data_IF_060855553120
#
_entry.id   IF_060855553120
#
_cell.length_a   1.000
_cell.length_b   1.000
_cell.length_c   1.000
_cell.angle_alpha   90.00
_cell.angle_beta   90.00
_cell.angle_gamma   90.00
#
_symmetry.space_group_name_H-M   'P 1'
#
loop_
_entity.id
_entity.type
_entity.pdbx_description
1 polymer ?
#
# COMPACT_ATOMS: atom_id res chain seq x y z
N UNK A 1 -17.63 8.52 -5.24
CA UNK A 1 -15.53 8.13 -4.86
C UNK A 1 -15.78 7.41 -3.66
N UNK A 2 -14.83 6.69 -4.07
CA UNK A 2 -14.19 5.72 -2.82
C UNK A 2 -12.86 6.29 -1.53
N UNK A 3 -13.15 6.08 -0.57
CA UNK A 3 -12.37 6.05 0.20
C UNK A 3 -10.61 6.44 -0.31
N UNK A 4 -10.43 5.87 -1.34
CA UNK A 4 -8.82 6.17 -1.41
C UNK A 4 -8.96 7.09 -2.31
N UNK A 5 -9.97 7.24 -3.49
CA UNK A 5 -9.90 8.26 -3.91
C UNK A 5 -9.96 9.77 -3.19
N UNK A 6 -10.66 9.55 -2.58
CA UNK A 6 -10.43 10.76 -1.54
C UNK A 6 -9.58 11.75 -0.36
N UNK A 7 -8.12 9.98 -0.24
CA UNK A 7 -7.39 10.06 0.04
C UNK A 7 -5.93 10.46 -0.91
N UNK A 8 -6.26 9.94 -1.84
CA UNK A 8 -5.51 10.70 -2.95
C UNK A 8 -5.57 12.39 -3.66
N UNK A 9 -6.87 12.81 -3.09
CA UNK A 9 -7.51 14.26 -3.51
C UNK A 9 -7.22 14.70 -1.93
N UNK A 10 -6.23 14.11 -0.88
CA UNK A 10 -5.93 14.82 -0.03
C UNK A 10 -7.29 15.32 0.77
N UNK A 11 -8.51 14.96 0.67
CA UNK A 11 -9.78 15.12 1.37
C UNK A 11 -9.47 14.28 3.07
N UNK A 12 -8.77 13.02 2.88
CA UNK A 12 -8.61 12.44 4.20
C UNK A 12 -7.53 12.11 4.46
N UNK A 13 -7.15 12.57 6.01
CA UNK A 13 -5.37 12.16 5.97
C UNK A 13 -4.94 10.81 6.01
N UNK A 14 -3.39 10.46 5.18
CA UNK A 14 -3.25 9.42 5.13
C UNK A 14 -1.73 9.51 6.15
N UNK A 15 -1.14 8.36 5.90
CA UNK A 15 0.26 7.90 6.32
C UNK A 15 0.95 7.85 4.97
N UNK A 16 1.63 8.48 4.44
CA UNK A 16 1.96 9.01 3.07
C UNK A 16 3.52 7.66 3.29
N UNK A 17 3.42 6.96 1.97
CA UNK A 17 5.00 6.29 2.12
C UNK A 17 5.75 6.88 0.73
N UNK A 18 4.84 7.29 -0.29
CA UNK A 18 5.36 7.42 -1.24
C UNK A 18 3.99 7.69 -2.73
N UNK A 19 4.47 8.53 -3.76
CA UNK A 19 3.84 9.00 -4.60
C UNK A 19 4.86 9.92 -5.57
N UNK A 20 3.94 9.25 -7.02
CA UNK A 20 4.50 9.57 -8.32
C UNK A 20 3.50 10.22 -9.54
N UNK A 21 3.11 10.53 -10.03
CA UNK A 21 1.65 11.15 -11.30
C UNK A 21 1.12 10.33 -11.13
N UNK A 22 1.16 8.70 -11.39
CA UNK A 22 -0.06 7.84 -11.49
C UNK A 22 -0.68 7.06 -10.39
N UNK A 23 0.45 6.87 -9.16
CA UNK A 23 0.24 5.76 -8.03
C UNK A 23 0.34 6.66 -6.75
N UNK A 24 -0.24 6.00 -5.55
CA UNK A 24 0.60 6.89 -4.06
C UNK A 24 0.68 5.12 -3.39
N UNK A 25 0.94 5.59 -2.57
CA UNK A 25 1.54 4.31 -1.61
C UNK A 25 0.77 5.45 -0.33
N UNK A 26 0.04 4.53 0.87
CA UNK A 26 0.05 4.82 2.25
C UNK A 26 -0.16 3.56 3.36
N UNK A 27 0.14 3.53 4.21
CA UNK A 27 0.21 2.68 5.48
C UNK A 27 -1.47 2.46 5.74
N UNK A 28 -1.59 0.97 5.43
CA UNK A 28 -3.13 0.64 6.38
C UNK A 28 -3.35 1.20 7.67
N UNK A 29 -4.49 1.73 7.91
CA UNK A 29 -4.40 1.72 9.31
C UNK A 29 -5.27 1.04 10.05
N UNK A 30 -5.70 -0.07 9.86
CA UNK A 30 -5.35 -0.96 10.14
C UNK A 30 -4.80 -2.68 9.76
N UNK A 31 -3.44 -2.32 10.43
CA UNK A 31 -2.66 -2.91 9.64
C UNK A 31 -2.79 -4.76 10.28
N UNK A 32 -2.56 -5.78 9.25
CA UNK A 32 -2.21 -7.01 9.57
C UNK A 32 -0.92 -7.43 10.36
N UNK A 33 -0.02 -6.60 9.78
CA UNK A 33 1.38 -5.78 10.74
C UNK A 33 1.82 -5.42 10.28
N UNK A 34 3.30 -4.64 11.12
CA UNK A 34 3.66 -3.11 11.01
C UNK A 34 4.30 -3.17 9.72
N UNK A 35 3.86 -2.27 9.05
CA UNK A 35 4.46 -2.04 7.43
C UNK A 35 2.98 -2.37 6.56
N UNK A 36 2.23 -2.83 6.87
CA UNK A 36 0.86 -3.23 5.71
C UNK A 36 0.73 -1.58 4.96
N UNK A 37 1.54 -1.63 3.71
CA UNK A 37 1.02 -0.84 2.83
C UNK A 37 0.24 -1.16 1.86
N UNK A 38 -0.35 0.00 1.30
CA UNK A 38 -1.60 0.19 0.07
C UNK A 38 -0.88 0.74 -0.95
N UNK A 39 -0.84 0.25 -1.88
CA UNK A 39 -0.56 0.86 -3.58
C UNK A 39 -1.66 1.09 -4.34
N UNK A 40 -2.33 2.21 -4.78
CA UNK A 40 -3.29 2.57 -5.28
C UNK A 40 -3.10 2.96 -6.65
N UNK A 41 -3.49 2.96 -7.88
CA UNK A 41 -3.09 4.05 -8.91
C UNK A 41 -4.47 5.31 -9.03
N UNK A 42 -3.82 6.13 -9.47
CA UNK A 42 -4.93 7.53 -9.28
C UNK A 42 -5.94 7.51 -10.54
N UNK A 43 -6.91 6.63 -10.15
CA UNK A 43 -7.57 6.70 -11.51
C UNK A 43 -8.75 6.90 -10.75
N UNK A 44 -10.07 7.55 -11.59
CA UNK A 44 -11.35 7.89 -11.43
C UNK A 44 -12.03 6.07 -11.18
N UNK A 45 -13.29 6.48 -10.36
CA UNK A 45 -14.20 5.01 -10.51
C UNK A 45 -14.87 5.53 -11.43
N UNK A 46 -15.61 4.53 -12.71
CA UNK A 46 -15.31 3.38 -12.13
C UNK A 46 -13.85 2.44 -12.99
N UNK A 47 -13.28 3.37 -13.17
CA UNK A 47 -11.86 3.01 -14.26
C UNK A 47 -10.98 2.13 -13.00
N UNK A 48 -10.81 2.81 -11.83
CA UNK A 48 -10.20 2.13 -10.96
C UNK A 48 -10.45 0.96 -9.81
N UNK A 49 -11.87 0.12 -10.24
CA UNK A 49 -12.13 -0.61 -9.77
C UNK A 49 -11.59 -2.25 -9.85
N UNK A 50 -11.20 -3.04 -10.68
CA UNK A 50 -10.67 -3.85 -10.59
C UNK A 50 -9.71 -3.94 -11.48
N UNK A 51 -8.66 -4.97 -11.05
CA UNK A 51 -6.89 -4.79 -11.20
C UNK A 51 -6.84 -5.44 -12.56
N UNK A 52 -7.71 -6.12 -13.03
CA UNK A 52 -7.63 -6.73 -14.44
C UNK A 52 -8.23 -6.21 -15.77
N UNK A 53 -8.94 -5.79 -15.39
CA UNK A 53 -9.31 -4.86 -16.00
C UNK A 53 -8.76 -3.02 -16.45
N UNK A 54 -7.56 -3.05 -15.95
CA UNK A 54 -6.58 -1.71 -15.77
C UNK A 54 -5.88 -2.25 -17.52
N UNK A 55 -5.76 -0.95 -18.18
CA UNK A 55 -4.94 -1.55 -19.41
C UNK A 55 -3.28 -1.52 -19.23
N UNK A 56 -2.83 -2.33 -20.45
CA UNK A 56 -1.48 -3.10 -19.66
C UNK A 56 -0.61 -1.77 -19.47
N UNK A 57 -0.45 -0.48 -19.53
CA UNK A 57 0.55 0.63 -19.39
C UNK A 57 0.27 0.98 -17.99
N UNK A 58 -1.12 1.08 -17.32
CA UNK A 58 -1.30 1.57 -16.12
C UNK A 58 -1.05 0.34 -15.08
N UNK A 59 -1.43 -0.96 -15.86
CA UNK A 59 -0.89 -2.47 -14.84
C UNK A 59 0.36 -2.21 -14.89
N UNK A 60 1.46 -1.83 -15.60
CA UNK A 60 2.50 -1.87 -15.76
C UNK A 60 3.02 -1.23 -14.44
N UNK A 61 2.60 0.62 -14.50
CA UNK A 61 3.13 1.32 -14.10
C UNK A 61 2.41 1.12 -12.63
N UNK A 62 1.50 0.54 -12.15
CA UNK A 62 1.34 0.42 -10.81
C UNK A 62 2.04 -0.87 -10.22
N UNK A 63 2.76 -1.76 -10.92
CA UNK A 63 3.07 -2.60 -10.81
C UNK A 63 4.60 -2.37 -9.93
N UNK A 64 5.30 -1.59 -11.08
CA UNK A 64 6.52 -1.07 -11.02
C UNK A 64 6.84 -0.28 -9.72
N UNK A 65 5.89 0.56 -9.79
CA UNK A 65 5.73 1.14 -8.52
C UNK A 65 5.52 0.30 -6.83
N UNK A 66 4.86 -0.49 -7.43
CA UNK A 66 4.67 -1.40 -5.92
C UNK A 66 6.12 -2.18 -5.45
N UNK A 67 6.70 -2.36 -7.00
CA UNK A 67 8.07 -2.68 -6.36
C UNK A 67 9.08 -1.61 -5.37
N UNK A 68 9.12 -0.64 -6.35
CA UNK A 68 9.67 0.30 -5.65
C UNK A 68 9.72 0.09 -4.14
N UNK A 69 8.46 0.53 -3.94
CA UNK A 69 7.36 0.75 -2.54
C UNK A 69 7.89 -0.83 -1.60
N UNK A 70 8.00 -1.61 -2.41
CA UNK A 70 8.27 -3.09 -1.37
C UNK A 70 9.80 -3.26 -0.81
N UNK A 71 10.58 -2.57 -2.37
CA UNK A 71 12.06 -2.63 -1.32
C UNK A 71 12.43 -1.89 -0.63
N UNK A 72 11.77 -0.54 -0.41
CA UNK A 72 11.58 0.55 0.78
C UNK A 72 11.14 -0.36 2.29
N UNK A 73 10.40 -1.00 2.36
CA UNK A 73 9.48 -1.88 2.98
C UNK A 73 10.29 -2.67 3.48
N UNK A 74 11.14 -3.60 2.68
CA UNK A 74 11.71 -4.55 3.15
C UNK A 74 13.17 -3.95 4.00
N UNK A 75 13.77 -2.83 3.26
CA UNK A 75 14.67 -2.09 4.03
C UNK A 75 14.24 -1.98 5.48
N UNK A 76 13.19 -1.01 5.44
CA UNK A 76 13.02 -0.17 6.30
C UNK A 76 12.46 -1.27 7.73
N UNK A 77 11.67 -2.54 7.32
CA UNK A 77 11.34 -3.43 8.20
C UNK A 77 12.31 -4.47 8.64
N UNK A 78 13.28 -4.75 7.81
CA UNK A 78 14.50 -5.76 7.66
C UNK A 78 13.25 -7.19 7.40
N UNK A 79 12.25 -7.51 7.30
CA UNK A 79 11.53 -8.53 6.80
C UNK A 79 11.95 -9.23 6.10
N UNK A 80 11.75 -10.78 5.46
CA UNK A 80 12.56 -12.13 5.01
C UNK A 80 11.61 -11.78 3.56
N UNK A 81 10.86 -11.55 3.31
CA UNK A 81 9.88 -11.15 1.77
C UNK A 81 8.73 -9.63 2.18
N UNK A 82 8.78 -9.63 0.90
CA UNK A 82 7.12 -8.61 1.25
C UNK A 82 6.32 -9.24 0.04
N UNK A 83 5.10 -9.82 1.07
CA UNK A 83 3.74 -10.49 0.71
C UNK A 83 2.83 -9.53 -0.42
N UNK A 84 2.22 -9.89 -1.50
CA UNK A 84 1.54 -9.24 -2.36
C UNK A 84 0.11 -9.77 -2.26
N UNK A 85 -0.88 -8.82 -2.18
CA UNK A 85 -2.60 -9.31 -2.58
C UNK A 85 -3.58 -8.15 -3.09
N UNK A 86 -4.15 -8.62 -3.73
CA UNK A 86 -5.17 -7.72 -4.61
C UNK A 86 -6.30 -8.19 -4.39
N UNK A 87 -7.76 -8.03 -4.03
CA UNK A 87 -8.75 -8.14 -3.71
C UNK A 87 -9.98 -8.13 -4.16
N UNK A 88 -10.39 -6.28 -2.95
CA UNK A 88 -10.83 -5.14 -3.67
C UNK A 88 -12.35 -5.86 -3.63
N UNK A 89 -12.64 -6.45 -2.24
CA UNK A 89 -13.64 -7.50 -1.84
C UNK A 89 -14.74 -6.07 -1.32
N UNK A 90 -14.17 -4.66 -0.65
CA UNK A 90 -14.72 -4.21 0.45
C UNK A 90 -14.69 -2.60 -0.45
N UNK A 91 -13.48 -2.52 -0.65
CA UNK A 91 -13.35 -0.98 -1.70
C UNK A 91 -12.97 -1.35 -3.03
N UNK A 92 -14.16 -0.55 -3.70
CA UNK A 92 -14.39 -0.87 -5.33
C UNK A 92 -13.15 0.01 -5.88
N UNK A 93 -11.74 -0.14 -5.53
CA UNK A 93 -10.57 0.81 -5.87
C UNK A 93 -9.36 0.02 -5.82
N UNK A 94 -8.61 -0.32 -6.96
CA UNK A 94 -7.44 -1.36 -6.76
C UNK A 94 -6.55 -0.98 -5.42
N UNK A 95 -6.38 -1.38 -5.00
CA UNK A 95 -5.26 -1.68 -3.84
C UNK A 95 -4.53 -2.71 -4.32
N UNK A 96 -3.41 -2.25 -3.78
CA UNK A 96 -2.39 -3.60 -3.67
C UNK A 96 -1.77 -3.60 -2.28
N UNK A 97 -2.28 -5.28 -1.77
CA UNK A 97 -1.30 -4.59 -0.53
C UNK A 97 -0.12 -5.73 -0.15
N UNK A 98 0.29 -4.64 0.07
CA UNK A 98 2.34 -5.16 0.09
C UNK A 98 2.49 -5.63 2.05
N UNK A 99 2.83 -6.58 1.94
CA UNK A 99 3.14 -7.06 3.35
C UNK A 99 4.24 -7.37 3.77
N UNK A 100 5.21 -6.81 4.76
CA UNK A 100 6.36 -7.18 5.08
C UNK A 100 6.21 -8.63 5.64
N UNK A 101 7.16 -9.77 5.50
CA UNK A 101 6.47 -11.16 5.99
C UNK A 101 7.22 -11.66 6.77
N UNK A 102 7.67 -12.53 7.72
CA UNK A 102 9.17 -13.02 8.41
C UNK A 102 8.54 -14.60 8.37
N UNK A 103 6.98 -15.48 8.25
CA UNK A 103 6.50 -16.63 7.82
C UNK A 103 5.28 -16.26 7.37
N UNK A 104 4.64 -17.48 6.57
CA UNK A 104 3.56 -17.32 5.95
C UNK A 104 1.99 -16.61 6.61
N UNK A 105 2.07 -17.16 7.32
CA UNK A 105 0.75 -16.50 8.91
C UNK A 105 0.71 -15.09 8.67
N UNK A 106 2.02 -14.84 8.60
CA UNK A 106 1.87 -12.74 8.61
C UNK A 106 0.52 -12.66 7.17
N UNK A 107 0.73 -13.20 6.04
CA UNK A 107 -0.23 -12.98 4.91
C UNK A 107 -1.79 -13.62 5.45
N UNK A 108 -1.60 -13.74 6.75
CA UNK A 108 -3.55 -14.14 6.72
C UNK A 108 -4.38 -12.82 7.26
N UNK A 109 -5.36 -12.27 6.29
CA UNK A 109 -6.15 -10.98 6.57
C UNK A 109 -7.23 -11.50 7.62
N UNK A 110 -7.15 -13.36 8.51
CA UNK A 110 -7.60 -13.11 9.04
C UNK A 110 -7.38 -12.60 10.63
N UNK A 111 -5.84 -12.53 10.84
CA UNK A 111 -5.37 -11.83 11.30
C UNK A 111 -6.14 -10.84 12.51
N UNK A 112 -5.36 -11.02 13.80
CA UNK A 112 -6.30 -9.93 14.49
C UNK A 112 -5.31 -7.90 13.81
N UNK A 113 -6.59 -7.15 13.73
CA UNK A 113 -6.20 -6.15 13.16
C UNK A 113 -4.99 -4.86 14.39
N UNK A 114 -4.10 -4.59 14.10
CA UNK A 114 -3.32 -3.93 14.95
C UNK A 114 -3.35 -2.23 15.06
N UNK A 115 -4.04 -2.04 16.35
CA UNK A 115 -3.71 -0.82 16.80
C UNK A 115 -2.74 -0.10 17.45
N UNK A 116 -2.07 1.04 16.40
CA UNK A 116 -0.69 1.42 16.60
C UNK A 116 -1.11 2.74 17.19
N UNK A 117 -0.38 3.50 18.09
CA UNK A 117 -0.46 4.84 18.18
C UNK A 117 -0.53 5.51 16.67
N UNK A 118 -0.61 6.86 16.20
CA UNK A 118 -0.58 7.76 15.56
C UNK A 118 1.04 8.07 15.47
N UNK A 119 1.34 8.37 16.71
CA UNK A 119 3.21 8.35 16.59
C UNK A 119 3.97 7.10 15.84
N UNK A 120 3.76 6.28 16.38
CA UNK A 120 4.41 4.96 15.56
C UNK A 120 3.86 4.54 13.95
N UNK A 121 2.89 4.91 13.79
CA UNK A 121 2.07 5.01 12.19
C UNK A 121 3.03 5.72 11.42
N UNK A 122 3.31 6.90 11.91
CA UNK A 122 3.77 8.42 12.11
C UNK A 122 5.33 7.92 11.35
N UNK A 123 6.23 7.16 12.36
CA UNK A 123 7.44 6.86 12.09
C UNK A 123 7.89 5.93 11.36
N UNK A 124 7.04 4.51 10.95
CA UNK A 124 6.78 3.41 10.69
C UNK A 124 6.99 4.17 9.11
N UNK A 125 5.51 4.93 8.44
CA UNK A 125 5.52 5.57 7.12
C UNK A 125 7.08 6.59 6.79
N UNK A 126 7.29 7.18 8.08
CA UNK A 126 8.64 8.18 7.54
C UNK A 126 10.19 7.40 7.15
N UNK A 127 10.24 5.88 7.88
CA UNK A 127 11.08 4.80 7.46
C UNK A 127 11.18 4.60 5.98
N UNK A 128 9.63 4.03 5.76
CA UNK A 128 9.35 3.65 4.39
C UNK A 128 9.61 4.46 3.64
N UNK A 129 9.39 5.73 3.82
CA UNK A 129 9.39 6.74 2.58
C UNK A 129 10.98 7.26 2.39
N UNK A 130 11.89 7.02 3.37
CA UNK A 130 13.29 7.49 3.79
C UNK A 130 14.19 6.10 2.98
N UNK A 131 13.87 4.69 3.10
CA UNK A 131 14.01 3.69 2.30
C UNK A 131 13.78 3.16 1.05
N UNK A 132 12.97 3.96 0.58
CA UNK A 132 12.28 4.35 -1.09
C UNK A 132 13.09 4.86 -1.71
N UNK A 133 13.56 6.11 -1.39
CA UNK A 133 14.44 6.99 -1.40
C UNK A 133 16.12 6.96 -1.85
N UNK A 134 16.43 5.47 -0.88
CA UNK A 134 17.67 4.98 -0.99
C UNK A 134 17.90 4.15 -1.76
N UNK A 135 16.66 3.36 -2.61
CA UNK A 135 16.85 2.36 -3.43
C UNK A 135 16.94 2.57 -4.50
#
# INVERSE_FOLDING_TARGET
MTIFTRIIQGEIPSYKVAENETCYAFLDINPIVKGHTLVVPKLPEPEADYIFDLDDTTLSDLMLFAKKVAKGIKEATGCKRVGVAVMGMEVNHVHIHLIPMKKEKDMLFTNPKLQLPTEEMAKIANSIAEAIEKC
#
